data_IF_225058678177
#
_entry.id   IF_225058678177
#
_cell.length_a   1.000
_cell.length_b   1.000
_cell.length_c   1.000
_cell.angle_alpha   90.00
_cell.angle_beta   90.00
_cell.angle_gamma   90.00
#
_symmetry.space_group_name_H-M   'P 1'
#
loop_
_entity.id
_entity.type
_entity.pdbx_description
1 polymer ?
#
# COMPACT_ATOMS: atom_id res chain seq x y z
N UNK A 1 20.44 13.60 -5.75
CA UNK A 1 19.94 11.87 -6.32
C UNK A 1 18.89 11.79 -5.01
N UNK A 2 17.58 11.93 -6.13
CA UNK A 2 16.82 11.25 -4.97
C UNK A 2 16.01 10.37 -4.55
N UNK A 3 16.14 9.81 -3.09
CA UNK A 3 16.52 8.37 -3.39
C UNK A 3 14.86 8.08 -2.89
N UNK A 4 14.03 8.09 -3.47
CA UNK A 4 13.12 7.91 -3.97
C UNK A 4 12.39 5.99 -3.72
N UNK A 5 11.36 5.89 -2.55
CA UNK A 5 10.81 4.83 -2.24
C UNK A 5 9.85 4.55 -3.78
N UNK A 6 10.07 3.50 -4.89
CA UNK A 6 9.40 2.87 -5.99
C UNK A 6 8.88 1.71 -5.08
N UNK A 7 8.02 1.59 -5.35
CA UNK A 7 6.49 1.01 -4.25
C UNK A 7 5.57 0.34 -5.53
N UNK A 8 5.27 -1.12 -5.52
CA UNK A 8 4.24 -1.41 -6.79
C UNK A 8 2.75 -1.57 -5.59
N UNK A 9 1.41 -1.56 -6.39
CA UNK A 9 0.62 -1.37 -5.50
C UNK A 9 -0.70 -2.67 -6.41
N UNK A 10 -0.76 -3.73 -6.03
CA UNK A 10 -1.98 -4.22 -6.54
C UNK A 10 -3.11 -3.54 -6.24
N UNK A 11 -4.08 -2.97 -7.10
CA UNK A 11 -5.51 -3.13 -7.29
C UNK A 11 -6.24 -4.36 -7.96
N UNK A 12 -7.92 -4.45 -7.51
CA UNK A 12 -8.14 -5.27 -7.98
C UNK A 12 -8.22 -5.61 -9.39
N UNK A 13 -8.57 -4.63 -10.35
CA UNK A 13 -8.46 -4.32 -11.14
C UNK A 13 -7.18 -4.36 -12.25
N UNK A 14 -6.06 -3.06 -11.51
CA UNK A 14 -4.73 -3.11 -11.99
C UNK A 14 -3.91 -2.93 -10.91
N UNK A 15 -2.57 -2.97 -11.30
CA UNK A 15 -1.55 -2.56 -10.81
C UNK A 15 -1.16 -1.43 -10.88
N UNK A 16 -0.64 -0.37 -10.30
CA UNK A 16 0.43 1.05 -10.49
C UNK A 16 1.81 0.83 -9.53
N UNK A 17 2.56 1.64 -10.45
CA UNK A 17 4.02 1.82 -9.97
C UNK A 17 3.82 3.27 -9.31
N UNK A 18 4.25 3.82 -8.27
CA UNK A 18 4.42 5.03 -7.24
C UNK A 18 5.79 4.43 -6.77
N UNK A 19 6.07 6.52 -7.10
CA UNK A 19 7.49 6.28 -6.20
C UNK A 19 7.33 7.85 -5.35
N UNK A 20 7.81 7.57 -4.01
CA UNK A 20 7.29 8.14 -2.88
C UNK A 20 9.03 8.43 -2.35
N UNK A 21 8.89 9.50 -1.26
CA UNK A 21 9.86 9.83 -0.56
C UNK A 21 10.21 8.50 0.29
N UNK A 22 11.08 8.19 1.32
CA UNK A 22 11.30 7.21 2.30
C UNK A 22 10.42 8.12 3.26
N UNK A 23 10.65 9.44 3.23
CA UNK A 23 9.70 9.82 4.17
C UNK A 23 8.45 10.00 4.92
N UNK A 24 7.84 9.71 3.31
CA UNK A 24 5.99 9.39 3.03
C UNK A 24 5.67 8.34 4.24
N UNK A 25 4.27 8.39 4.70
CA UNK A 25 3.60 7.57 5.30
C UNK A 25 2.97 6.53 4.23
N UNK A 26 2.90 5.39 5.23
CA UNK A 26 2.04 4.14 4.39
C UNK A 26 0.81 4.86 4.26
N UNK A 27 -0.52 5.63 4.89
CA UNK A 27 -1.54 6.70 4.62
C UNK A 27 -1.24 7.18 3.49
N UNK A 28 0.22 7.85 3.19
CA UNK A 28 0.05 8.91 1.83
C UNK A 28 0.32 7.83 0.50
N UNK A 29 0.73 6.34 0.92
CA UNK A 29 1.18 5.43 -0.09
C UNK A 29 -0.62 5.21 -0.55
N UNK A 30 -1.23 4.81 0.61
CA UNK A 30 -2.47 4.55 0.81
C UNK A 30 -3.57 5.28 -0.33
N UNK A 31 -3.65 6.58 0.25
CA UNK A 31 -4.09 7.35 -0.29
C UNK A 31 -3.94 7.84 -1.85
N UNK A 32 -2.63 7.70 -2.56
CA UNK A 32 -2.35 7.73 -3.80
C UNK A 32 -2.73 6.71 -3.94
N UNK A 33 -2.22 5.92 -3.73
CA UNK A 33 -2.45 4.34 -4.67
C UNK A 33 -3.93 4.08 -4.93
N UNK A 34 -4.91 4.22 -3.74
CA UNK A 34 -6.63 4.49 -4.06
C UNK A 34 -6.99 5.62 -5.35
N UNK A 35 -6.40 6.57 -5.18
CA UNK A 35 -6.37 7.86 -6.11
C UNK A 35 -6.04 6.93 -7.67
N UNK A 36 -4.89 6.64 -7.73
CA UNK A 36 -4.51 6.17 -8.99
C UNK A 36 -4.83 4.81 -9.41
N UNK A 37 -5.53 4.05 -8.44
CA UNK A 37 -6.46 2.73 -9.08
C UNK A 37 -7.71 2.95 -9.16
N UNK A 38 -8.11 4.33 -9.14
CA UNK A 38 -9.56 4.75 -9.27
C UNK A 38 -10.50 4.17 -8.55
N UNK A 39 -10.22 3.47 -7.40
CA UNK A 39 -11.35 3.32 -6.55
C UNK A 39 -12.51 3.37 -6.13
N UNK A 40 -13.60 2.62 -6.32
CA UNK A 40 -14.74 4.07 -5.84
C UNK A 40 -15.20 3.87 -4.54
N UNK A 41 -15.62 4.65 -4.45
CA UNK A 41 -16.28 4.92 -2.74
C UNK A 41 -15.01 5.19 -1.73
N UNK A 42 -15.65 5.48 -0.73
CA UNK A 42 -14.64 5.28 0.82
C UNK A 42 -14.98 3.43 1.01
N UNK A 43 -15.02 2.98 0.33
CA UNK A 43 -15.12 1.27 1.06
C UNK A 43 -13.81 1.47 2.02
N UNK A 44 -14.31 0.29 3.48
CA UNK A 44 -13.10 -0.15 3.86
C UNK A 44 -12.08 -0.85 2.80
N UNK A 45 -11.08 -0.63 2.44
CA UNK A 45 -9.86 -0.67 1.50
C UNK A 45 -8.49 -1.47 2.54
N UNK A 46 -8.29 -2.45 2.52
CA UNK A 46 -7.37 -2.64 3.13
C UNK A 46 -5.79 -2.89 2.40
N UNK A 47 -5.14 -2.01 2.93
CA UNK A 47 -3.78 -2.19 2.26
C UNK A 47 -2.70 -2.99 3.27
N UNK A 48 -2.08 -4.30 2.23
CA UNK A 48 -1.52 -5.30 2.92
C UNK A 48 0.10 -5.23 2.03
N UNK A 49 1.13 -5.83 2.60
CA UNK A 49 2.04 -6.35 1.91
C UNK A 49 2.11 -7.38 1.22
N UNK A 50 2.75 -7.72 0.28
CA UNK A 50 2.68 -9.01 -0.27
C UNK A 50 3.23 -10.19 0.47
N UNK A 51 4.18 -9.92 1.48
CA UNK A 51 4.12 -10.90 2.70
C UNK A 51 2.60 -11.26 3.21
N UNK A 52 1.48 -10.73 3.10
CA UNK A 52 0.39 -11.01 4.20
C UNK A 52 0.00 -9.94 5.15
N UNK A 53 1.10 -9.18 5.43
CA UNK A 53 1.00 -8.37 6.68
C UNK A 53 0.26 -7.12 6.51
N UNK A 54 -0.72 -6.85 7.05
CA UNK A 54 -1.75 -5.83 6.82
C UNK A 54 -1.43 -4.60 7.64
N UNK A 55 -1.47 -3.51 6.74
CA UNK A 55 -0.85 -2.54 7.09
C UNK A 55 -1.88 -1.18 7.63
N UNK A 56 -3.11 -1.42 8.01
CA UNK A 56 -3.80 -0.89 8.70
C UNK A 56 -3.48 -0.39 10.15
N UNK A 57 -2.62 -0.95 10.61
CA UNK A 57 -2.46 -0.70 11.64
C UNK A 57 -0.97 -0.13 11.58
N UNK A 58 -0.83 0.29 11.00
CA UNK A 58 0.92 0.67 10.02
C UNK A 58 1.04 2.14 9.10
N UNK A 59 -0.24 2.92 9.14
CA UNK A 59 -0.45 3.57 8.43
C UNK A 59 0.17 5.07 8.76
N UNK A 60 0.61 5.00 9.93
CA UNK A 60 1.56 6.24 10.64
C UNK A 60 3.16 6.57 10.16
N UNK A 61 3.56 4.93 9.86
CA UNK A 61 4.55 4.33 9.74
C UNK A 61 4.99 4.92 8.21
N UNK A 62 6.60 5.46 8.42
CA UNK A 62 7.35 5.67 6.96
C UNK A 62 7.59 4.88 6.30
N UNK A 63 7.39 4.88 4.96
CA UNK A 63 8.87 3.48 3.79
C UNK A 63 9.52 3.00 4.38
N UNK A 64 10.47 3.86 4.95
CA UNK A 64 11.40 4.00 5.26
C UNK A 64 11.65 3.05 6.78
N UNK A 65 10.32 3.17 7.68
CA UNK A 65 10.80 2.12 8.84
C UNK A 65 10.25 1.22 8.16
N UNK A 66 9.31 0.69 6.90
CA UNK A 66 9.07 -0.45 6.56
C UNK A 66 10.46 -1.16 6.02
N UNK A 67 11.21 -0.24 5.29
CA UNK A 67 12.36 -1.27 5.27
C UNK A 67 13.38 -1.66 6.27
N UNK A 68 13.51 -0.70 7.03
CA UNK A 68 14.37 -0.70 7.97
C UNK A 68 13.98 -2.12 8.86
N UNK A 69 13.27 -1.95 9.22
CA UNK A 69 12.05 -3.13 10.35
C UNK A 69 12.06 -4.42 9.42
N UNK A 70 12.36 -4.60 7.85
CA UNK A 70 12.19 -5.73 7.27
C UNK A 70 10.90 -6.07 7.34
N UNK A 71 9.82 -4.98 7.22
CA UNK A 71 8.20 -5.47 7.38
C UNK A 71 7.80 -6.10 5.87
N UNK A 72 8.40 -5.11 5.23
CA UNK A 72 7.66 -5.45 3.45
C UNK A 72 9.15 -4.73 2.66
N UNK A 73 10.32 -5.80 2.52
CA UNK A 73 11.27 -5.89 2.06
C UNK A 73 11.07 -5.73 0.78
N UNK A 74 10.31 -6.00 0.13
CA UNK A 74 9.62 -6.46 -1.68
C UNK A 74 8.87 -5.34 -2.14
N UNK A 75 9.00 -3.80 -1.24
CA UNK A 75 8.14 -2.95 -1.50
C UNK A 75 6.90 -3.48 -2.46
N UNK A 76 5.89 -4.37 -2.17
CA UNK A 76 5.16 -4.62 -3.20
C UNK A 76 3.65 -4.53 -2.52
N UNK A 77 3.17 -4.19 -2.63
CA UNK A 77 1.47 -3.72 -1.49
C UNK A 77 0.62 -3.92 -2.47
N UNK A 78 -0.44 -4.58 -1.98
CA UNK A 78 -1.97 -4.75 -2.56
C UNK A 78 -2.90 -4.17 -1.57
N UNK A 79 -3.80 -3.59 -2.35
CA UNK A 79 -4.77 -3.07 -2.01
C UNK A 79 -6.59 -3.93 -2.22
N UNK A 80 -7.13 -4.29 -1.47
CA UNK A 80 -7.92 -5.25 -1.37
C UNK A 80 -8.94 -4.96 -0.64
N UNK A 81 -10.46 -5.07 -0.92
CA UNK A 81 -11.60 -4.80 -0.40
C UNK A 81 -12.03 -5.89 0.38
N UNK A 82 -11.91 -4.84 2.15
CA UNK A 82 -11.82 -5.14 3.53
C UNK A 82 -13.94 -5.85 3.10
N UNK A 83 -13.52 -7.12 3.14
CA UNK A 83 -14.73 -8.05 3.73
C UNK A 83 -15.09 -8.75 1.94
N UNK A 84 -14.23 -8.79 1.35
CA UNK A 84 -14.21 -9.85 -0.36
C UNK A 84 -13.78 -11.03 0.75
N UNK A 85 -14.56 -11.85 1.57
CA UNK A 85 -14.47 -12.97 2.08
C UNK A 85 -15.31 -13.78 2.55
N UNK A 86 -16.56 -13.23 1.30
CA UNK A 86 -17.96 -13.70 1.89
C UNK A 86 -18.82 -13.82 0.73
N UNK A 87 -18.30 -14.48 -0.48
CA UNK A 87 -18.93 -15.12 -1.51
C UNK A 87 -18.56 -16.50 -2.34
N UNK A 88 -18.84 -17.26 -1.33
CA UNK A 88 -19.29 -18.94 -1.50
C UNK A 88 -20.05 -19.97 -0.81
#
# INVERSE_FOLDING_TARGET
MSDDAQVVVSGPSRSVELRLPWSSTVGELYEQARSQLELPGSGDYEISCADGVTMMNKLERTLQELRDGRICPKREFTIRVSGQDRAE
#
